data_IF_662641885050
#
_entry.id   IF_662641885050
#
_cell.length_a   1.000
_cell.length_b   1.000
_cell.length_c   1.000
_cell.angle_alpha   90.00
_cell.angle_beta   90.00
_cell.angle_gamma   90.00
#
_symmetry.space_group_name_H-M   'P 1'
#
loop_
_entity.id
_entity.type
_entity.pdbx_description
1 polymer ?
#
# COMPACT_ATOMS: atom_id res chain seq x y z
N UNK A 1 -6.30 24.91 5.92
CA UNK A 1 -5.02 24.46 6.06
C UNK A 1 -5.03 23.50 6.81
N UNK A 2 -4.18 22.20 5.92
CA UNK A 2 -4.50 20.79 5.83
C UNK A 2 -3.51 20.51 7.53
N UNK A 3 -3.98 20.68 8.92
CA UNK A 3 -3.06 20.88 9.81
C UNK A 3 -3.40 18.89 10.29
N UNK A 4 -2.01 18.79 10.25
CA UNK A 4 -2.46 17.24 10.95
C UNK A 4 -2.09 17.52 12.29
N UNK A 5 -2.99 16.64 13.01
CA UNK A 5 -3.49 16.85 14.79
C UNK A 5 -3.06 15.72 15.05
N UNK A 6 -1.87 15.94 16.44
CA UNK A 6 -0.89 15.13 16.62
C UNK A 6 -2.28 14.52 17.43
N UNK A 7 -2.63 14.92 18.96
CA UNK A 7 -3.63 14.77 19.56
C UNK A 7 -4.40 13.58 19.18
N UNK A 8 -5.08 13.86 17.98
CA UNK A 8 -6.28 13.01 17.30
C UNK A 8 -5.71 11.83 16.54
N UNK A 9 -4.38 11.67 16.39
CA UNK A 9 -3.50 11.10 15.92
C UNK A 9 -3.00 9.97 17.00
N UNK A 10 -2.81 10.50 18.01
CA UNK A 10 -2.36 9.61 19.24
C UNK A 10 -3.41 8.93 20.06
N UNK A 11 -4.78 9.46 19.44
CA UNK A 11 -5.95 8.87 19.69
C UNK A 11 -6.54 7.59 18.99
N UNK A 12 -6.44 7.92 17.62
CA UNK A 12 -6.23 6.67 16.79
C UNK A 12 -4.95 5.38 17.15
N UNK A 13 -3.88 6.14 17.24
CA UNK A 13 -2.93 5.34 17.57
C UNK A 13 -3.88 4.32 18.38
N UNK A 14 -3.60 4.19 19.91
CA UNK A 14 -4.18 3.87 21.01
C UNK A 14 -5.39 3.14 20.61
N UNK A 15 -6.52 3.70 20.04
CA UNK A 15 -7.76 3.04 19.77
C UNK A 15 -6.98 1.40 18.84
N UNK A 16 -6.25 1.82 17.29
CA UNK A 16 -6.05 0.25 16.71
C UNK A 16 -4.72 -0.56 17.74
N UNK A 17 -3.99 0.10 19.24
CA UNK A 17 -3.08 -0.76 19.39
C UNK A 17 -4.02 -1.60 20.62
N UNK A 18 -5.16 -1.14 21.13
CA UNK A 18 -5.68 -2.06 22.59
C UNK A 18 -6.60 -3.35 21.69
N UNK A 19 -7.00 -3.28 20.28
CA UNK A 19 -7.29 -4.37 19.65
C UNK A 19 -6.35 -5.12 18.93
N UNK A 20 -5.06 -4.74 18.84
CA UNK A 20 -4.30 -5.18 17.85
C UNK A 20 -3.93 -6.70 18.11
N UNK A 21 -3.84 -7.32 19.05
CA UNK A 21 -3.67 -8.33 20.11
C UNK A 21 -3.67 -10.01 19.33
N UNK A 22 -5.08 -9.85 18.85
CA UNK A 22 -5.19 -11.74 18.26
C UNK A 22 -6.59 -11.20 17.73
N UNK A 23 -6.28 -10.80 16.51
CA UNK A 23 -7.77 -10.96 15.16
C UNK A 23 -7.33 -11.98 14.27
N UNK A 24 -8.16 -13.26 14.20
CA UNK A 24 -8.20 -14.02 13.08
C UNK A 24 -7.33 -13.45 11.66
N UNK A 25 -9.03 -12.80 11.04
CA UNK A 25 -9.29 -11.09 10.21
C UNK A 25 -7.49 -10.66 10.02
N UNK A 26 -7.23 -10.03 11.43
CA UNK A 26 -5.93 -9.30 11.17
C UNK A 26 -4.66 -10.43 10.49
N UNK A 27 -4.49 -11.57 11.08
CA UNK A 27 -3.82 -12.38 10.72
C UNK A 27 -3.75 -12.90 9.36
N UNK A 28 -4.87 -13.20 9.07
CA UNK A 28 -5.10 -13.12 7.43
C UNK A 28 -5.02 -12.38 6.59
N UNK A 29 -5.82 -11.20 6.60
CA UNK A 29 -5.21 -9.83 6.13
C UNK A 29 -3.78 -9.64 5.87
N UNK A 30 -3.13 -9.79 6.76
CA UNK A 30 -1.67 -9.46 6.36
C UNK A 30 -0.85 -10.83 6.07
N UNK A 31 -1.55 -11.59 6.30
CA UNK A 31 -0.57 -13.17 5.15
C UNK A 31 -1.19 -12.91 4.03
N UNK A 32 -2.37 -12.62 3.55
CA UNK A 32 -2.76 -12.31 2.39
C UNK A 32 -2.11 -10.97 1.37
N UNK A 33 -1.59 -10.00 2.59
CA UNK A 33 -1.00 -9.31 1.99
C UNK A 33 0.57 -9.61 1.49
N UNK A 34 0.72 -10.26 2.57
CA UNK A 34 2.29 -10.72 2.48
C UNK A 34 2.42 -11.66 1.05
N UNK A 35 1.62 -13.06 0.92
CA UNK A 35 1.60 -13.60 -0.33
C UNK A 35 1.11 -12.70 -1.87
N UNK A 36 0.62 -11.78 -1.82
CA UNK A 36 0.06 -11.18 -2.73
C UNK A 36 1.52 -10.36 -3.37
N UNK A 37 1.74 -9.80 -2.23
CA UNK A 37 3.09 -8.51 -2.46
C UNK A 37 4.50 -9.70 -3.00
N UNK A 38 4.25 -10.74 -2.07
CA UNK A 38 5.47 -11.02 -2.51
C UNK A 38 5.80 -12.23 -3.49
N UNK A 39 4.84 -12.73 -4.10
CA UNK A 39 4.21 -13.35 -5.53
C UNK A 39 4.49 -12.68 -6.60
N UNK A 40 3.96 -11.48 -6.29
CA UNK A 40 4.14 -10.26 -7.79
C UNK A 40 5.78 -9.41 -7.98
N UNK A 41 6.11 -9.64 -6.55
CA UNK A 41 7.86 -8.73 -6.14
C UNK A 41 8.66 -9.75 -6.77
N UNK A 42 8.86 -11.17 -6.60
CA UNK A 42 9.26 -11.92 -7.18
C UNK A 42 9.38 -12.20 -8.58
N UNK A 43 8.14 -11.61 -9.38
CA UNK A 43 8.57 -11.71 -11.09
C UNK A 43 8.66 -10.38 -10.91
N UNK A 44 8.59 -9.45 -10.36
CA UNK A 44 9.19 -7.53 -9.94
C UNK A 44 10.77 -7.20 -10.16
N UNK A 45 11.28 -8.57 -9.47
CA UNK A 45 12.54 -8.11 -9.29
C UNK A 45 13.46 -7.75 -10.35
N UNK A 46 12.90 -8.46 -11.76
CA UNK A 46 13.65 -9.29 -12.99
C UNK A 46 14.32 -7.63 -13.45
N UNK A 47 15.37 -7.18 -14.26
CA UNK A 47 15.13 -5.85 -15.37
C UNK A 47 14.52 -6.41 -16.56
N UNK A 48 14.30 -4.61 -17.22
CA UNK A 48 13.31 -4.99 -18.15
C UNK A 48 13.95 -5.76 -19.17
N UNK A 49 15.60 -6.18 -19.39
CA UNK A 49 16.02 -6.29 -20.05
C UNK A 49 15.73 -7.88 -20.31
N UNK A 50 15.24 -8.20 -19.26
CA UNK A 50 14.78 -9.65 -19.37
C UNK A 50 13.81 -9.98 -19.84
N UNK A 51 12.64 -8.55 -20.54
CA UNK A 51 11.38 -9.16 -20.84
C UNK A 51 11.44 -8.15 -22.31
N UNK A 52 12.23 -7.00 -22.78
CA UNK A 52 12.22 -6.90 -23.64
C UNK A 52 12.29 -7.81 -25.30
N UNK A 53 12.31 -8.51 -25.19
CA UNK A 53 12.29 -9.79 -26.49
C UNK A 53 10.90 -10.28 -26.45
N UNK A 54 10.23 -10.73 -25.83
CA UNK A 54 8.70 -10.96 -25.42
C UNK A 54 7.77 -10.29 -25.15
N UNK A 55 7.03 -9.53 -26.05
CA UNK A 55 6.11 -9.42 -26.37
C UNK A 55 4.78 -9.51 -25.76
N UNK A 56 4.96 -11.11 -25.54
CA UNK A 56 3.80 -11.35 -24.43
C UNK A 56 3.97 -11.64 -22.67
N UNK A 57 4.94 -10.72 -22.31
CA UNK A 57 5.40 -10.85 -21.09
C UNK A 57 4.83 -9.16 -20.59
N UNK A 58 4.12 -8.44 -21.42
CA UNK A 58 4.20 -7.32 -21.05
C UNK A 58 2.37 -7.05 -20.40
N UNK A 59 1.59 -7.99 -20.83
CA UNK A 59 0.62 -8.26 -20.15
C UNK A 59 0.73 -8.70 -18.51
N UNK A 60 1.77 -9.78 -18.16
CA UNK A 60 2.58 -10.47 -17.19
C UNK A 60 2.68 -9.73 -16.29
N UNK A 61 3.66 -8.03 -16.43
CA UNK A 61 4.18 -7.35 -15.72
C UNK A 61 3.12 -6.29 -15.34
N UNK A 62 1.85 -6.27 -16.20
CA UNK A 62 1.04 -5.10 -15.70
C UNK A 62 -0.01 -6.26 -14.50
N UNK A 63 -0.25 -7.10 -14.91
CA UNK A 63 -0.79 -8.43 -13.94
C UNK A 63 -0.18 -8.20 -13.02
N UNK A 64 0.84 -8.45 -12.56
CA UNK A 64 2.08 -8.28 -11.20
C UNK A 64 1.76 -6.94 -10.70
N UNK A 65 1.82 -5.86 -11.32
CA UNK A 65 1.54 -4.63 -10.51
C UNK A 65 0.37 -4.26 -10.15
N UNK A 66 -0.63 -4.74 -10.60
CA UNK A 66 -1.78 -5.60 -10.25
C UNK A 66 -2.16 -5.98 -9.08
N UNK A 67 -1.74 -6.73 -9.09
CA UNK A 67 -1.85 -7.81 -7.91
C UNK A 67 -0.75 -7.16 -6.56
N UNK A 68 0.72 -6.81 -6.92
CA UNK A 68 1.26 -5.75 -5.66
C UNK A 68 0.18 -4.46 -5.13
N UNK A 69 -0.31 -3.75 -6.12
CA UNK A 69 -1.20 -2.98 -5.80
C UNK A 69 -2.36 -3.72 -5.09
N UNK A 70 -2.93 -4.72 -5.17
CA UNK A 70 -4.57 -5.36 -4.32
C UNK A 70 -3.63 -5.47 -3.39
N UNK A 71 -2.60 -6.14 -2.80
CA UNK A 71 -2.11 -6.69 -1.64
C UNK A 71 -2.01 -5.29 -1.08
N UNK A 72 -1.54 -3.97 -1.09
CA UNK A 72 -1.05 -3.29 -0.14
C UNK A 72 -2.71 -2.29 0.15
N UNK A 73 -3.75 -2.76 -0.69
CA UNK A 73 -4.99 -2.47 -0.61
C UNK A 73 -5.45 -3.03 0.28
N UNK A 74 -5.54 -4.47 0.23
CA UNK A 74 -5.81 -5.23 1.56
C UNK A 74 -5.11 -4.90 2.71
N UNK A 75 -4.12 -4.38 2.78
CA UNK A 75 -3.54 -3.72 3.81
C UNK A 75 -4.06 -2.58 4.54
N UNK A 76 -4.11 -1.53 3.65
CA UNK A 76 -4.68 -0.92 3.69
C UNK A 76 -6.14 -0.61 4.62
N UNK A 77 -7.15 -1.80 3.68
CA UNK A 77 -8.15 -2.00 4.59
C UNK A 77 -8.46 -2.43 6.21
N UNK A 78 -7.06 -3.04 6.44
CA UNK A 78 -7.18 -3.34 7.93
C UNK A 78 -7.15 -2.09 8.96
N UNK A 79 -6.68 -0.57 8.06
CA UNK A 79 -7.33 0.49 8.85
C UNK A 79 -8.73 1.23 8.78
N UNK A 80 -9.33 0.55 7.95
CA UNK A 80 -10.41 0.88 7.90
C UNK A 80 -11.73 0.29 8.76
N UNK A 81 -11.22 -0.74 9.60
CA UNK A 81 -12.07 -1.82 10.15
C UNK A 81 -11.48 -1.52 11.58
N UNK A 82 -12.79 -1.46 12.91
CA UNK A 82 -12.10 -1.83 14.14
C UNK A 82 -13.13 -2.55 14.74
N UNK A 83 -12.42 -3.32 15.65
CA UNK A 83 -13.49 -4.38 15.93
C UNK A 83 -13.71 -3.88 17.80
N UNK A 84 -15.37 -3.85 17.64
CA UNK A 84 -15.42 -3.38 19.37
C UNK A 84 -16.00 -4.62 19.91
N UNK A 85 -16.09 -5.49 21.33
CA UNK A 85 -16.71 -6.28 21.90
C UNK A 85 -17.12 -7.82 20.64
N UNK A 86 -16.01 -8.25 20.11
CA UNK A 86 -16.28 -9.47 19.34
C UNK A 86 -16.59 -9.26 17.94
N UNK A 87 -17.47 -7.77 17.88
CA UNK A 87 -17.95 -7.49 16.27
C UNK A 87 -17.18 -6.35 15.48
N UNK A 88 -17.36 -6.62 14.25
CA UNK A 88 -16.30 -5.94 13.35
C UNK A 88 -17.19 -4.47 13.16
N UNK A 89 -16.50 -3.58 13.27
CA UNK A 89 -17.68 -2.48 12.86
C UNK A 89 -16.53 -1.13 11.84
N UNK A 90 -17.72 -0.92 10.48
CA UNK A 90 -16.72 -0.06 10.01
C UNK A 90 -15.86 1.06 11.07
N UNK A 91 -14.62 1.81 10.53
CA UNK A 91 -14.87 3.54 11.55
C UNK A 91 -15.81 4.63 11.32
N UNK A 92 -15.97 4.64 10.13
CA UNK A 92 -17.22 5.20 10.30
C UNK A 92 -18.46 5.35 11.05
N UNK A 93 -18.97 4.64 11.47
CA UNK A 93 -19.70 4.28 12.40
C UNK A 93 -19.30 4.66 14.00
N UNK A 94 -18.08 4.27 14.61
CA UNK A 94 -16.85 4.45 15.21
C UNK A 94 -16.93 5.99 15.40
N UNK A 95 -16.57 6.54 14.34
CA UNK A 95 -16.32 8.25 14.24
C UNK A 95 -17.52 8.91 14.67
N UNK A 96 -18.51 8.35 14.84
CA UNK A 96 -19.84 8.90 15.76
C UNK A 96 -19.35 9.20 17.12
N UNK A 97 -19.04 8.43 17.64
CA UNK A 97 -18.88 8.57 18.91
C UNK A 97 -17.17 9.04 19.23
N UNK A 98 -16.15 9.41 18.58
CA UNK A 98 -15.11 9.61 18.70
C UNK A 98 -14.78 11.01 18.18
N UNK A 99 -14.37 12.23 18.86
CA UNK A 99 -14.18 13.48 18.12
C UNK A 99 -12.50 13.41 17.46
N UNK A 100 -12.76 12.66 15.85
CA UNK A 100 -12.11 12.48 15.11
C UNK A 100 -12.23 13.10 13.76
N UNK A 101 -11.57 13.73 13.30
CA UNK A 101 -12.18 13.99 11.65
C UNK A 101 -11.62 12.74 10.84
N UNK A 102 -12.81 12.72 9.98
CA UNK A 102 -12.14 11.44 8.49
C UNK A 102 -11.01 11.85 8.19
N UNK A 103 -10.44 13.37 8.06
CA UNK A 103 -9.48 13.15 6.95
C UNK A 103 -8.07 12.97 8.20
N UNK A 104 -8.07 12.90 9.29
CA UNK A 104 -6.78 12.27 10.39
C UNK A 104 -7.08 10.71 10.11
N UNK A 105 -8.19 9.97 9.78
CA UNK A 105 -8.38 8.76 9.46
C UNK A 105 -7.62 8.29 8.22
N UNK A 106 -7.67 9.21 7.32
CA UNK A 106 -7.22 9.04 6.00
C UNK A 106 -5.52 8.88 5.96
N UNK A 107 -5.04 10.59 6.96
CA UNK A 107 -3.70 10.44 7.33
C UNK A 107 -2.97 8.93 7.91
N UNK A 108 -3.56 8.29 8.63
CA UNK A 108 -2.91 7.75 9.61
C UNK A 108 -2.71 6.29 8.39
N UNK A 109 -3.92 6.25 7.79
CA UNK A 109 -4.00 4.87 7.13
C UNK A 109 -2.75 5.38 5.65
N UNK A 110 -2.08 6.44 5.16
CA UNK A 110 -1.41 6.82 4.33
C UNK A 110 -0.39 6.62 5.04
N UNK A 111 0.20 7.26 6.05
CA UNK A 111 1.46 7.40 7.17
C UNK A 111 1.46 5.88 7.50
N UNK A 112 0.89 5.11 7.97
CA UNK A 112 0.87 3.74 7.91
C UNK A 112 1.58 2.71 7.21
N UNK A 113 0.77 3.13 5.52
CA UNK A 113 1.21 2.07 4.50
C UNK A 113 2.07 2.62 3.64
N UNK A 114 2.91 4.06 3.92
CA UNK A 114 3.91 4.69 3.21
C UNK A 114 5.63 3.86 3.43
N UNK A 115 5.61 3.65 4.92
CA UNK A 115 6.63 3.07 5.51
C UNK A 115 7.22 1.57 4.45
N UNK A 116 6.10 0.60 4.40
CA UNK A 116 6.39 -0.79 3.86
C UNK A 116 6.48 -0.33 2.27
N UNK A 117 5.41 0.01 1.90
CA UNK A 117 5.12 0.64 0.09
C UNK A 117 6.81 1.56 -0.69
N UNK A 118 7.31 2.03 0.58
CA UNK A 118 8.38 2.76 0.11
C UNK A 118 10.05 1.48 0.50
N UNK A 119 10.00 0.97 1.54
CA UNK A 119 10.71 -0.16 1.60
C UNK A 119 10.49 -1.30 0.20
N UNK A 120 9.56 -1.80 0.27
CA UNK A 120 9.40 -2.60 -1.12
C UNK A 120 9.58 -2.14 -2.15
N UNK A 121 9.78 -0.42 -2.39
CA UNK A 121 9.77 0.17 -3.94
C UNK A 121 11.77 0.27 -3.67
N UNK A 122 12.42 0.72 -2.72
CA UNK A 122 13.62 0.83 -2.60
C UNK A 122 14.12 -0.92 -3.04
N UNK A 123 13.86 -1.52 -2.17
CA UNK A 123 14.59 -2.69 -2.24
C UNK A 123 14.51 -3.37 -3.80
N UNK A 124 13.17 -3.11 -4.58
CA UNK A 124 12.67 -3.65 -6.01
C UNK A 124 13.68 -3.03 -6.77
N UNK A 125 13.99 -1.56 -6.86
CA UNK A 125 14.75 -0.39 -7.51
C UNK A 125 16.42 -1.53 -6.68
N UNK A 126 17.21 -1.40 -6.04
CA UNK A 126 18.26 -2.11 -5.90
C UNK A 126 18.68 -3.21 -6.53
N UNK A 127 17.61 -4.33 -6.56
CA UNK A 127 17.95 -5.87 -6.79
C UNK A 127 18.00 -5.87 -8.16
N UNK A 128 16.97 -4.58 -8.83
CA UNK A 128 16.54 -4.58 -10.07
C UNK A 128 18.26 -3.80 -10.47
N UNK A 129 18.18 -2.99 -10.10
CA UNK A 129 19.93 -2.19 -10.40
C UNK A 129 20.74 -2.94 -10.27
N UNK A 130 21.17 -3.66 -9.19
CA UNK A 130 21.87 -5.02 -9.27
C UNK A 130 21.95 -5.92 -10.65
N UNK A 131 20.82 -6.46 -10.26
CA UNK A 131 21.03 -7.62 -11.38
C UNK A 131 20.96 -7.18 -12.85
N UNK A 132 20.51 -6.08 -12.88
CA UNK A 132 20.82 -5.10 -14.78
C UNK A 132 22.40 -4.97 -15.01
N UNK A 133 23.29 -4.65 -13.71
CA UNK A 133 24.69 -4.23 -13.72
C UNK A 133 25.29 -5.38 -13.68
N UNK A 134 24.64 -7.04 -13.45
CA UNK A 134 25.69 -7.85 -13.21
C UNK A 134 25.56 -8.83 -14.18
N UNK A 135 24.10 -8.90 -14.77
CA UNK A 135 23.40 -9.62 -15.63
C UNK A 135 23.82 -9.41 -17.04
N UNK A 136 23.37 -7.73 -17.30
CA UNK A 136 23.01 -7.33 -18.50
C UNK A 136 24.19 -6.24 -18.87
N UNK A 137 25.11 -6.16 -18.09
CA UNK A 137 25.87 -4.78 -18.18
C UNK A 137 25.64 -3.61 -18.48
N UNK A 138 24.18 -3.11 -18.78
CA UNK A 138 23.58 -2.21 -18.71
C UNK A 138 22.61 -1.59 -17.40
N UNK A 139 21.73 -0.84 -17.46
CA UNK A 139 20.78 -0.04 -16.69
C UNK A 139 19.50 0.21 -17.78
N UNK A 140 18.78 -0.82 -17.65
CA UNK A 140 17.63 0.48 -18.15
C UNK A 140 16.73 1.33 -17.86
N UNK A 141 16.36 2.83 -18.27
CA UNK A 141 15.43 3.38 -17.88
C UNK A 141 14.07 2.81 -16.91
N UNK A 142 13.87 2.17 -17.91
CA UNK A 142 12.80 1.31 -17.28
C UNK A 142 12.97 0.74 -16.21
N UNK A 143 13.63 -0.08 -15.96
CA UNK A 143 14.52 -0.02 -14.51
C UNK A 143 13.83 0.60 -13.23
N UNK A 144 14.15 2.01 -13.43
CA UNK A 144 13.82 2.94 -12.09
C UNK A 144 12.33 3.66 -12.63
N UNK A 145 11.74 3.72 -14.02
CA UNK A 145 10.42 4.45 -14.04
C UNK A 145 9.30 3.75 -14.01
N UNK A 146 9.61 2.28 -14.15
CA UNK A 146 8.60 1.33 -13.52
C UNK A 146 8.09 0.87 -12.15
N UNK A 147 9.38 1.09 -11.15
CA UNK A 147 9.15 0.48 -9.72
C UNK A 147 8.95 1.80 -9.27
N UNK A 148 8.97 3.04 -9.78
CA UNK A 148 8.86 4.43 -8.68
C UNK A 148 7.41 4.93 -9.47
N UNK A 149 6.92 4.46 -10.75
CA UNK A 149 5.79 4.68 -10.89
C UNK A 149 4.90 3.79 -10.16
N UNK A 150 4.82 2.95 -10.25
CA UNK A 150 3.89 1.55 -10.50
C UNK A 150 3.61 0.71 -9.14
N UNK A 151 4.99 1.17 -8.21
CA UNK A 151 5.60 0.38 -6.89
C UNK A 151 4.93 1.52 -5.60
N UNK A 152 5.46 2.64 -6.11
CA UNK A 152 5.31 3.72 -5.27
C UNK A 152 4.23 4.89 -5.48
N UNK A 153 4.03 5.52 -6.58
CA UNK A 153 3.27 6.30 -7.26
C UNK A 153 1.60 6.01 -7.10
N UNK A 154 1.36 4.41 -8.11
CA UNK A 154 0.21 4.25 -7.67
C UNK A 154 -0.65 3.89 -6.69
N UNK A 155 0.06 3.40 -5.65
CA UNK A 155 -0.40 2.57 -4.38
C UNK A 155 -1.22 3.82 -3.96
N UNK A 156 0.22 5.27 -3.45
CA UNK A 156 -0.85 6.38 -3.03
C UNK A 156 -1.78 6.89 -3.61
N UNK A 157 -1.62 6.72 -4.99
CA UNK A 157 -3.11 7.38 -5.65
C UNK A 157 -4.23 7.13 -5.21
N UNK A 158 -3.99 5.18 -5.06
CA UNK A 158 -5.30 4.56 -4.92
C UNK A 158 -5.78 4.74 -3.63
N UNK A 159 -4.73 5.54 -2.55
CA UNK A 159 -4.54 5.57 -0.96
C UNK A 159 -5.62 6.73 -1.41
N UNK A 160 -5.13 7.84 -2.00
CA UNK A 160 -5.44 9.29 -1.64
C UNK A 160 -6.77 9.19 -2.47
N UNK A 161 -7.43 8.18 -3.39
CA UNK A 161 -8.57 8.30 -4.26
C UNK A 161 -9.96 8.15 -3.04
N UNK A 162 -10.39 8.06 -2.40
CA UNK A 162 -11.53 8.41 -1.22
C UNK A 162 -11.51 9.33 -0.69
N UNK A 163 -10.20 10.42 -1.02
CA UNK A 163 -10.16 11.61 -0.12
C UNK A 163 -10.41 12.79 -1.26
N UNK A 164 -9.69 12.39 -2.36
CA UNK A 164 -10.50 13.24 -3.97
C UNK A 164 -11.85 13.32 -3.93
N UNK A 165 -12.47 11.79 -3.89
CA UNK A 165 -13.60 11.99 -3.98
C UNK A 165 -14.20 12.81 -2.79
N UNK A 166 -14.04 12.12 -1.78
CA UNK A 166 -14.71 13.48 -0.63
C UNK A 166 -14.40 15.14 -0.69
N UNK A 167 -13.09 15.27 -1.91
CA UNK A 167 -13.34 16.80 -1.71
C UNK A 167 -14.10 17.02 -2.94
N UNK A 168 -13.71 16.36 -4.32
CA UNK A 168 -14.21 16.62 -5.48
C UNK A 168 -16.07 16.88 -5.43
N UNK A 169 -16.42 16.18 -4.74
CA UNK A 169 -17.81 15.62 -4.53
C UNK A 169 -18.59 16.18 -3.42
N UNK A 170 -17.76 17.02 -2.88
CA UNK A 170 -18.62 18.37 -2.26
C UNK A 170 -19.60 19.12 -2.99
N UNK A 171 -20.79 18.90 -3.55
CA UNK A 171 -21.63 19.17 -3.97
C UNK A 171 -22.89 18.73 -3.66
#
# INVERSE_FOLDING_TARGET
MFGYDRKQQEKIEKLYEKEKIWYPDHVMHTFLMWLLTGISMIILLFPYQAYAHDHSFYPTLIYMYALYNWGIQIYAGKYSLVRQNGKTHPIEELLCYVPVSKRQIILYRIKKVQKPVIRLALFNLLVKCFLSCVIYHSISVFDIILPVLFLLFVPFMLLMLPFLRDILFRY
#
